data_IF_491617812861
#
_entry.id   IF_491617812861
#
_cell.length_a   1.000
_cell.length_b   1.000
_cell.length_c   1.000
_cell.angle_alpha   90.00
_cell.angle_beta   90.00
_cell.angle_gamma   90.00
#
_symmetry.space_group_name_H-M   'P 1'
#
loop_
_entity.id
_entity.type
_entity.pdbx_description
1 polymer ?
#
# COMPACT_ATOMS: atom_id res chain seq x y z
N UNK A 1 5.22 -3.31 -18.78
CA UNK A 1 5.53 -4.08 -17.51
C UNK A 1 5.01 -3.91 -15.91
N UNK A 2 5.02 -4.23 -15.21
CA UNK A 2 5.21 -3.53 -13.82
C UNK A 2 5.80 -4.21 -13.00
N UNK A 3 6.54 -3.02 -12.59
CA UNK A 3 7.47 -3.19 -11.35
C UNK A 3 6.74 -3.64 -10.13
N UNK A 4 7.01 -4.33 -9.27
CA UNK A 4 6.32 -5.00 -7.78
C UNK A 4 7.25 -5.30 -6.78
N UNK A 5 7.64 -4.07 -6.06
CA UNK A 5 7.46 -4.02 -4.42
C UNK A 5 7.13 -4.91 -2.99
N UNK A 6 7.68 -5.65 -2.39
CA UNK A 6 7.03 -6.17 -1.69
C UNK A 6 6.44 -7.29 -2.30
N UNK A 7 6.83 -8.06 -3.09
CA UNK A 7 6.49 -8.91 -4.56
C UNK A 7 6.20 -10.54 -3.42
N UNK A 8 6.87 -10.73 -2.42
CA UNK A 8 6.32 -12.00 -1.46
C UNK A 8 5.59 -12.10 -0.17
N UNK A 9 4.77 -10.20 -0.29
CA UNK A 9 3.56 -10.38 -0.31
C UNK A 9 2.48 -10.63 -0.50
N UNK A 10 1.28 -11.19 0.14
CA UNK A 10 0.19 -12.14 -0.10
C UNK A 10 -0.32 -11.28 -1.10
N UNK A 11 -0.49 -9.87 -0.64
CA UNK A 11 -1.54 -9.06 -1.64
C UNK A 11 -0.83 -9.07 -3.08
N UNK A 12 0.68 -8.79 -3.12
CA UNK A 12 1.26 -8.92 -4.56
C UNK A 12 1.15 -10.13 -4.90
N UNK A 13 1.10 -11.24 -4.43
CA UNK A 13 0.89 -12.65 -4.98
C UNK A 13 -0.48 -12.90 -5.55
N UNK A 14 -1.97 -12.18 -4.99
CA UNK A 14 -2.72 -12.05 -5.52
C UNK A 14 -3.10 -10.81 -7.03
N UNK A 15 -2.14 -10.29 -6.99
CA UNK A 15 -2.21 -9.31 -8.18
C UNK A 15 -1.85 -9.84 -9.00
N UNK A 16 -1.13 -11.16 -9.26
CA UNK A 16 -0.62 -11.70 -10.04
C UNK A 16 -1.61 -12.34 -10.80
N UNK A 17 -2.87 -12.71 -10.72
CA UNK A 17 -4.07 -13.29 -11.03
C UNK A 17 -4.75 -11.63 -12.11
N UNK A 18 -4.80 -10.62 -11.13
CA UNK A 18 -5.29 -9.64 -11.77
C UNK A 18 -4.83 -9.11 -13.09
N UNK A 19 -3.47 -9.46 -13.35
CA UNK A 19 -2.86 -8.94 -14.28
C UNK A 19 -3.46 -9.22 -16.15
N UNK A 20 -3.57 -8.26 -16.84
CA UNK A 20 -3.23 -8.52 -18.08
C UNK A 20 -2.76 -9.76 -18.23
N UNK A 21 -2.89 -10.49 -19.29
CA UNK A 21 -2.14 -11.73 -20.00
C UNK A 21 -0.53 -11.63 -20.34
N UNK A 22 -0.78 -9.79 -21.07
CA UNK A 22 0.50 -9.86 -21.88
C UNK A 22 1.23 -8.55 -20.99
N UNK A 23 1.20 -8.88 -19.95
CA UNK A 23 2.02 -7.65 -18.60
C UNK A 23 3.09 -8.55 -18.15
N UNK A 24 4.34 -8.50 -18.52
CA UNK A 24 4.94 -8.74 -17.45
C UNK A 24 5.33 -8.14 -16.11
N UNK A 25 5.14 -9.12 -15.41
CA UNK A 25 5.39 -8.51 -13.22
C UNK A 25 6.81 -8.80 -13.24
N UNK A 26 7.44 -7.76 -12.60
CA UNK A 26 9.30 -7.55 -12.31
C UNK A 26 9.02 -7.45 -11.25
N UNK A 27 9.40 -8.58 -9.74
CA UNK A 27 9.72 -8.19 -8.52
C UNK A 27 11.16 -7.02 -8.41
N UNK A 28 10.85 -6.10 -7.62
CA UNK A 28 11.97 -5.49 -7.42
C UNK A 28 11.72 -5.66 -5.87
N UNK A 29 13.26 -6.04 -5.33
CA UNK A 29 14.28 -6.04 -4.62
C UNK A 29 14.27 -5.17 -3.10
N UNK A 30 14.33 -5.78 -1.79
CA UNK A 30 14.10 -4.18 -1.15
C UNK A 30 15.76 -3.38 -0.89
N UNK A 31 15.67 -2.18 -1.41
CA UNK A 31 16.61 -1.23 -2.03
C UNK A 31 16.85 -1.04 -3.57
N UNK A 32 16.46 -2.08 -4.02
CA UNK A 32 16.80 -1.89 -5.64
C UNK A 32 15.57 -0.79 -6.47
N UNK A 33 15.49 0.01 -7.16
CA UNK A 33 14.51 0.75 -8.01
C UNK A 33 15.03 0.11 -9.37
N UNK A 34 12.91 -0.11 -10.10
CA UNK A 34 13.34 -0.22 -11.34
C UNK A 34 12.64 1.30 -11.70
N UNK A 35 13.29 2.01 -12.78
CA UNK A 35 13.16 2.88 -13.18
C UNK A 35 12.21 2.96 -14.47
N UNK A 36 12.43 1.92 -14.95
CA UNK A 36 11.83 1.66 -16.60
C UNK A 36 10.51 1.59 -17.14
N UNK A 37 10.09 0.49 -15.99
CA UNK A 37 8.48 0.17 -15.80
C UNK A 37 7.77 0.78 -15.80
N UNK A 38 6.61 1.32 -16.66
CA UNK A 38 5.42 1.83 -16.76
C UNK A 38 4.60 2.20 -15.72
N UNK A 39 4.36 0.61 -15.44
CA UNK A 39 3.15 0.75 -13.93
C UNK A 39 4.10 0.31 -12.95
N UNK A 40 4.05 0.80 -11.52
CA UNK A 40 4.72 0.59 -10.60
C UNK A 40 3.72 0.46 -8.97
N UNK A 41 4.04 -0.74 -8.38
CA UNK A 41 3.26 -1.35 -7.29
C UNK A 41 4.33 -1.79 -6.09
N UNK A 42 3.59 -0.79 -5.26
CA UNK A 42 4.24 -0.81 -3.95
C UNK A 42 3.32 -1.30 -2.66
N UNK A 43 3.48 -2.57 -2.54
CA UNK A 43 3.09 -3.43 -1.51
C UNK A 43 4.11 -3.69 -0.30
N UNK A 44 5.02 -3.44 0.13
CA UNK A 44 6.03 -3.63 1.52
C UNK A 44 5.12 -2.70 2.19
N UNK A 45 5.28 -2.88 3.45
CA UNK A 45 5.10 -2.97 4.90
C UNK A 45 5.45 -3.89 5.48
N UNK A 46 5.92 -2.93 6.85
CA UNK A 46 6.69 -3.86 8.39
C UNK A 46 5.86 -2.96 9.52
N UNK A 47 5.15 -3.99 9.96
CA UNK A 47 4.34 -3.56 11.41
C UNK A 47 5.28 -4.47 12.49
N UNK A 48 5.27 -3.69 13.48
CA UNK A 48 5.80 -3.73 15.05
C UNK A 48 4.37 -4.53 16.00
N UNK A 49 4.05 -5.02 16.56
CA UNK A 49 2.69 -5.56 16.75
C UNK A 49 2.65 -4.73 18.50
N UNK A 50 3.31 -3.61 18.63
CA UNK A 50 3.40 -2.89 20.06
C UNK A 50 2.91 -1.43 19.80
N UNK A 51 2.42 -1.24 21.16
CA UNK A 51 2.46 0.39 21.48
C UNK A 51 3.92 1.10 21.10
N UNK A 52 3.68 2.55 20.40
CA UNK A 52 5.16 2.82 20.01
C UNK A 52 5.78 3.28 21.23
N UNK A 53 5.31 3.60 22.70
CA UNK A 53 5.70 3.76 23.93
C UNK A 53 6.68 2.29 24.37
N UNK A 54 6.75 0.86 23.77
CA UNK A 54 7.60 0.25 23.87
C UNK A 54 8.32 -0.53 23.08
N UNK A 55 8.41 0.50 21.89
CA UNK A 55 9.28 0.17 20.51
C UNK A 55 10.15 1.01 20.32
N UNK A 56 11.58 0.21 20.26
CA UNK A 56 12.72 0.25 20.23
C UNK A 56 13.03 1.71 19.19
N UNK A 57 13.73 2.44 19.28
CA UNK A 57 14.28 3.32 18.21
C UNK A 57 14.11 2.86 16.95
N UNK A 58 15.50 1.55 16.91
CA UNK A 58 15.54 0.92 15.81
C UNK A 58 14.24 0.33 14.96
N UNK A 59 13.17 -0.23 15.60
CA UNK A 59 12.04 -0.45 15.27
C UNK A 59 11.11 0.27 14.88
N UNK A 60 11.22 1.40 15.37
CA UNK A 60 10.39 2.90 14.84
C UNK A 60 11.47 3.60 13.45
N UNK A 61 12.32 3.39 13.56
CA UNK A 61 13.12 4.10 11.84
C UNK A 61 13.03 3.18 11.26
N UNK A 62 13.36 1.50 11.85
CA UNK A 62 12.52 0.57 10.46
C UNK A 62 11.46 0.63 9.83
N UNK A 63 10.29 0.64 10.59
CA UNK A 63 8.63 1.05 10.39
C UNK A 63 8.74 2.09 9.67
N UNK A 64 9.41 3.88 9.73
CA UNK A 64 9.24 4.71 8.53
C UNK A 64 10.27 4.61 7.42
N UNK A 65 11.23 3.92 7.84
CA UNK A 65 12.39 3.45 6.48
C UNK A 65 11.16 2.60 5.51
N UNK A 66 10.33 1.86 5.95
CA UNK A 66 9.67 0.82 5.01
C UNK A 66 9.04 1.29 4.11
N UNK A 67 8.30 1.74 5.47
CA UNK A 67 6.37 1.98 5.02
C UNK A 67 6.31 3.54 4.36
N UNK A 68 7.49 4.19 4.83
CA UNK A 68 7.40 5.51 4.15
C UNK A 68 8.33 6.01 3.31
N UNK A 69 9.73 6.51 4.38
CA UNK A 69 11.27 7.08 3.52
C UNK A 69 11.49 6.43 2.19
N UNK A 70 11.85 5.10 2.54
CA UNK A 70 11.80 4.27 0.91
C UNK A 70 11.01 4.29 -0.37
N UNK A 71 9.45 4.39 -0.41
CA UNK A 71 8.36 4.19 -1.23
C UNK A 71 8.43 6.28 -1.51
N UNK A 72 8.44 6.79 -0.61
CA UNK A 72 8.97 8.34 -1.28
C UNK A 72 10.05 8.54 -1.82
N UNK A 73 11.00 8.18 -1.93
CA UNK A 73 12.31 8.14 -2.52
C UNK A 73 12.51 7.37 -3.91
N UNK A 74 11.71 6.75 -3.54
CA UNK A 74 11.85 5.93 -4.94
C UNK A 74 10.74 5.67 -6.17
N UNK A 75 9.51 6.80 -5.20
CA UNK A 75 8.17 7.22 -5.97
C UNK A 75 9.13 8.69 -6.74
N UNK A 76 9.76 9.26 -6.02
CA UNK A 76 10.79 10.61 -6.58
C UNK A 76 12.12 10.10 -7.88
N UNK A 77 11.97 9.23 -7.75
CA UNK A 77 13.06 8.87 -8.71
C UNK A 77 12.70 8.09 -9.88
N UNK A 78 11.59 7.82 -9.56
CA UNK A 78 10.76 6.97 -10.59
C UNK A 78 9.91 8.23 -11.65
N UNK A 79 9.52 9.15 -10.95
CA UNK A 79 8.80 10.24 -11.35
C UNK A 79 9.65 11.45 -11.94
N UNK A 80 10.91 11.50 -11.86
CA UNK A 80 11.68 12.34 -12.29
C UNK A 80 12.68 11.47 -13.55
N UNK A 81 12.52 10.22 -13.58
CA UNK A 81 13.07 9.74 -14.53
C UNK A 81 12.35 9.46 -16.04
N UNK A 82 10.38 8.89 -15.94
CA UNK A 82 10.16 8.01 -16.23
C UNK A 82 8.27 9.21 -16.66
N UNK A 83 8.61 9.61 -18.14
CA UNK A 83 7.22 10.52 -17.94
C UNK A 83 6.06 9.92 -17.66
N UNK A 84 6.01 8.47 -18.41
CA UNK A 84 4.55 7.81 -18.00
C UNK A 84 4.17 6.76 -17.22
N UNK A 85 4.74 7.23 -16.03
CA UNK A 85 4.96 6.06 -14.71
C UNK A 85 3.86 6.38 -14.09
N UNK A 86 3.36 5.62 -13.93
CA UNK A 86 2.12 5.16 -13.66
C UNK A 86 2.02 4.31 -11.80
N UNK A 87 1.89 4.95 -11.06
CA UNK A 87 2.44 4.42 -9.61
C UNK A 87 0.73 4.42 -8.78
N UNK A 88 0.95 2.71 -7.92
CA UNK A 88 0.14 2.72 -6.82
C UNK A 88 0.93 2.46 -5.50
N UNK A 89 0.76 3.02 -4.96
CA UNK A 89 1.38 2.69 -3.24
C UNK A 89 0.28 2.02 -2.65
N UNK A 90 0.27 0.99 -1.13
CA UNK A 90 -0.46 0.39 -1.15
C UNK A 90 0.01 1.32 0.40
N UNK A 91 -1.26 1.77 1.18
CA UNK A 91 -1.58 2.70 2.52
C UNK A 91 -1.90 1.65 2.92
N UNK A 92 -3.19 2.26 4.13
CA UNK A 92 -3.75 1.85 5.23
C UNK A 92 -4.48 2.64 5.77
N UNK A 93 -5.94 1.88 6.18
CA UNK A 93 -6.60 2.60 6.88
C UNK A 93 -6.16 3.15 8.36
N UNK A 94 -5.60 2.05 8.96
CA UNK A 94 -4.61 3.02 10.40
C UNK A 94 -3.98 4.13 10.13
N UNK A 95 -3.58 4.91 8.54
CA UNK A 95 -3.14 6.59 8.68
C UNK A 95 -3.90 7.46 8.99
N UNK A 96 -5.45 6.70 9.17
CA UNK A 96 -6.73 7.87 9.56
C UNK A 96 -7.21 7.90 10.32
N UNK A 97 -6.97 5.87 11.04
CA UNK A 97 -7.18 5.86 12.51
C UNK A 97 -6.93 5.42 13.46
N UNK A 98 -7.05 5.00 14.78
CA UNK A 98 -6.23 4.59 15.71
C UNK A 98 -5.24 3.40 15.40
N UNK A 99 -4.30 3.04 15.71
CA UNK A 99 -3.72 1.38 15.45
C UNK A 99 -3.11 1.28 16.69
N UNK A 100 -2.69 0.31 17.11
CA UNK A 100 -2.00 -0.59 18.16
C UNK A 100 -0.54 -0.25 17.87
N UNK A 101 -0.16 -0.30 16.90
CA UNK A 101 1.49 -0.31 16.21
C UNK A 101 1.51 1.65 16.05
N UNK A 102 1.66 2.54 16.79
CA UNK A 102 1.70 3.86 16.25
C UNK A 102 2.74 4.34 14.94
N UNK A 103 3.74 3.78 15.34
CA UNK A 103 4.74 3.80 14.23
C UNK A 103 4.80 3.33 12.82
N UNK A 104 3.61 2.88 12.77
CA UNK A 104 3.18 2.09 11.78
C UNK A 104 2.29 3.30 10.95
N UNK A 105 1.15 3.34 11.64
CA UNK A 105 -0.12 4.01 11.10
C UNK A 105 0.56 6.04 11.32
N UNK A 106 1.63 5.85 12.21
CA UNK A 106 2.57 7.69 11.85
C UNK A 106 3.32 7.33 10.14
N UNK A 107 3.62 6.26 10.22
CA UNK A 107 4.21 6.24 8.73
C UNK A 107 3.48 5.82 7.82
N UNK A 108 2.35 5.52 7.78
CA UNK A 108 1.18 5.52 6.79
C UNK A 108 0.12 6.88 6.19
N UNK A 109 0.60 6.94 7.16
CA UNK A 109 -0.12 8.87 7.36
C UNK A 109 0.55 9.75 6.50
N UNK A 110 2.13 9.22 6.95
CA UNK A 110 3.19 10.65 5.92
C UNK A 110 3.08 9.75 4.51
N UNK A 111 3.02 8.93 4.03
CA UNK A 111 2.40 7.99 3.12
C UNK A 111 1.53 9.07 1.74
N UNK A 112 0.62 9.06 2.88
CA UNK A 112 -0.64 9.50 2.23
C UNK A 112 -0.53 10.96 2.01
N UNK A 113 0.01 11.56 2.75
CA UNK A 113 0.43 13.12 2.96
C UNK A 113 1.30 13.43 1.64
N UNK A 114 2.26 12.20 1.40
CA UNK A 114 3.29 12.60 0.47
C UNK A 114 2.53 12.36 -0.84
N UNK A 115 1.44 11.20 -1.14
CA UNK A 115 0.68 11.26 -2.76
C UNK A 115 0.28 12.52 -2.91
N UNK A 116 -0.69 12.88 -1.68
CA UNK A 116 -1.78 14.37 -2.11
C UNK A 116 -1.05 15.34 -2.22
N UNK A 117 0.15 15.66 -1.69
CA UNK A 117 1.02 16.94 -2.18
C UNK A 117 1.98 16.66 -2.86
N UNK A 118 2.21 15.27 -3.69
CA UNK A 118 3.21 15.27 -4.79
C UNK A 118 3.37 15.99 -6.18
N UNK A 119 3.96 16.52 -6.83
CA UNK A 119 3.82 17.37 -7.81
C UNK A 119 4.52 16.28 -8.81
N UNK A 120 3.18 16.17 -9.62
CA UNK A 120 3.94 15.65 -10.93
C UNK A 120 4.39 16.34 -11.90
N UNK A 121 6.01 15.81 -12.93
CA UNK A 121 6.43 16.45 -13.87
C UNK A 121 5.27 16.50 -15.27
N UNK A 122 4.52 15.47 -15.75
CA UNK A 122 4.11 15.64 -17.44
C UNK A 122 2.55 14.80 -16.59
N UNK A 123 1.87 14.96 -17.42
CA UNK A 123 0.42 15.10 -17.25
C UNK A 123 -0.04 13.84 -17.52
N UNK A 124 1.08 12.81 -17.77
CA UNK A 124 0.79 10.71 -18.42
C UNK A 124 1.60 10.44 -16.97
N UNK A 125 1.72 11.17 -16.15
CA UNK A 125 2.20 10.66 -14.59
C UNK A 125 1.19 10.54 -13.94
N UNK A 126 1.19 9.28 -13.14
CA UNK A 126 0.13 9.33 -12.24
C UNK A 126 0.64 8.73 -10.88
N UNK A 127 0.10 8.92 -9.85
CA UNK A 127 0.74 9.21 -8.39
C UNK A 127 -1.02 8.67 -7.46
N UNK A 128 -1.01 7.83 -7.36
CA UNK A 128 -2.26 7.06 -6.12
C UNK A 128 -1.74 6.69 -5.24
N UNK A 129 -2.72 6.11 -3.80
CA UNK A 129 -2.81 5.65 -2.97
C UNK A 129 -4.07 4.65 -2.66
N UNK A 130 -3.66 3.60 -2.72
CA UNK A 130 -5.19 2.62 -1.76
C UNK A 130 -4.89 2.89 -0.25
N UNK A 131 -5.66 2.80 0.91
CA UNK A 131 -5.72 2.58 1.90
C UNK A 131 -6.59 1.64 2.27
N UNK A 132 -6.48 0.50 2.43
CA UNK A 132 -7.34 -0.69 2.72
C UNK A 132 -7.28 -0.73 4.16
N UNK A 133 -9.09 -0.84 4.95
CA UNK A 133 -8.76 -1.28 6.04
C UNK A 133 -8.12 -3.17 6.55
N UNK A 134 -8.90 -3.53 7.27
CA UNK A 134 -7.94 -4.93 7.64
C UNK A 134 -8.41 -6.33 6.58
N UNK A 135 -7.65 -6.64 5.90
CA UNK A 135 -7.12 -7.69 4.92
C UNK A 135 -7.50 -8.69 5.35
N UNK A 136 -8.35 -9.53 5.70
CA UNK A 136 -8.48 -10.45 5.77
C UNK A 136 -7.77 -11.90 5.95
N UNK A 137 -7.38 -12.15 4.48
CA UNK A 137 -6.44 -12.99 4.22
C UNK A 137 -4.84 -12.55 3.76
N UNK A 138 -4.46 -11.65 4.19
CA UNK A 138 -3.00 -11.56 4.12
C UNK A 138 -2.52 -11.86 5.43
N UNK A 139 -0.85 -12.12 5.03
CA UNK A 139 -0.61 -12.70 5.71
C UNK A 139 0.16 -11.95 6.87
N UNK A 140 -0.31 -10.68 7.18
CA UNK A 140 -0.32 -9.80 7.88
C UNK A 140 -0.95 -10.36 9.01
N UNK A 141 -2.30 -10.39 8.70
CA UNK A 141 -3.80 -10.53 9.66
C UNK A 141 -3.47 -11.82 9.91
N UNK A 142 -3.48 -13.24 9.23
CA UNK A 142 -3.17 -14.84 9.20
C UNK A 142 -2.39 -15.15 10.64
N UNK A 143 -1.45 -14.29 10.74
CA UNK A 143 -0.74 -14.40 11.88
C UNK A 143 -0.45 -13.83 13.08
N UNK A 144 -1.66 -12.81 13.40
CA UNK A 144 -2.27 -12.05 13.95
C UNK A 144 -2.55 -13.46 15.56
N UNK A 145 -2.01 -12.99 16.73
CA UNK A 145 -2.64 -13.71 17.78
C UNK A 145 -3.58 -13.67 18.70
N UNK A 146 -4.36 -12.52 18.67
CA UNK A 146 -5.43 -11.74 19.23
C UNK A 146 -6.66 -12.09 18.77
N UNK A 147 -6.91 -13.34 18.21
CA UNK A 147 -8.08 -13.95 17.49
C UNK A 147 -9.49 -12.90 18.10
N UNK A 148 -9.78 -13.18 19.25
CA UNK A 148 -11.01 -12.96 20.02
C UNK A 148 -10.89 -11.48 19.43
N UNK A 149 -9.96 -10.33 19.50
CA UNK A 149 -9.94 -8.78 19.24
C UNK A 149 -10.39 -9.31 17.56
N UNK A 150 -9.69 -9.62 16.80
CA UNK A 150 -10.27 -9.77 15.17
C UNK A 150 -11.58 -9.98 15.23
N UNK A 151 -12.00 -10.94 15.57
CA UNK A 151 -13.57 -11.88 15.83
C UNK A 151 -14.47 -10.61 16.03
N UNK A 152 -14.70 -9.44 17.02
CA UNK A 152 -15.03 -9.10 17.58
C UNK A 152 -14.57 -7.58 16.31
N UNK A 153 -13.95 -7.35 16.19
CA UNK A 153 -13.46 -5.92 14.98
C UNK A 153 -14.47 -6.77 13.65
N UNK A 154 -14.50 -7.94 13.19
CA UNK A 154 -15.26 -8.51 12.23
C UNK A 154 -16.88 -8.78 12.46
N UNK A 155 -16.68 -8.67 13.19
CA UNK A 155 -18.29 -8.93 13.94
C UNK A 155 -19.13 -7.41 13.96
N UNK A 156 -18.01 -6.39 14.84
CA UNK A 156 -18.81 -4.87 14.51
C UNK A 156 -18.60 -4.50 13.23
N UNK A 157 -18.04 -4.57 12.23
CA UNK A 157 -17.80 -4.04 11.03
C UNK A 157 -18.90 -4.01 10.24
N UNK A 158 -19.08 -3.02 9.75
CA UNK A 158 -20.81 -2.59 9.07
C UNK A 158 -20.47 -3.69 7.48
N UNK A 159 -19.44 -3.90 7.46
CA UNK A 159 -19.73 -4.89 6.07
C UNK A 159 -19.78 -6.73 6.77
N UNK A 160 -19.40 -6.79 8.15
CA UNK A 160 -19.45 -8.39 9.42
C UNK A 160 -18.52 -9.25 8.46
N UNK A 161 -17.70 -8.71 7.82
CA UNK A 161 -16.52 -9.18 7.40
C UNK A 161 -15.32 -8.18 7.14
N UNK A 162 -14.01 -8.66 7.15
CA UNK A 162 -12.65 -8.27 6.36
C UNK A 162 -12.75 -7.62 5.32
N UNK A 163 -11.95 -7.09 4.59
CA UNK A 163 -11.94 -6.74 3.38
C UNK A 163 -11.10 -8.18 2.38
N UNK A 164 -11.02 -8.45 1.58
CA UNK A 164 -9.82 -9.73 1.29
C UNK A 164 -9.13 -8.74 -0.11
N UNK A 165 -7.79 -9.98 -0.34
CA UNK A 165 -6.90 -9.46 -1.12
C UNK A 165 -7.55 -9.09 -2.77
N UNK A 166 -8.49 -9.94 -2.86
CA UNK A 166 -8.94 -9.79 -4.52
C UNK A 166 -9.43 -8.56 -4.67
N UNK A 167 -10.61 -8.09 -3.80
CA UNK A 167 -11.33 -7.06 -3.45
C UNK A 167 -10.24 -5.47 -3.75
N UNK A 168 -9.02 -5.78 -3.31
CA UNK A 168 -8.00 -4.36 -3.01
C UNK A 168 -7.45 -4.85 -4.52
N UNK A 169 -7.02 -6.20 -4.88
CA UNK A 169 -6.50 -5.89 -6.03
C UNK A 169 -7.41 -5.55 -7.55
N UNK A 170 -8.66 -5.58 -7.49
CA UNK A 170 -9.39 -5.20 -8.49
C UNK A 170 -9.38 -3.70 -8.59
N UNK A 171 -9.33 -2.96 -7.18
CA UNK A 171 -9.14 -0.98 -7.50
C UNK A 171 -8.22 -1.14 -7.77
N UNK A 172 -6.96 -1.91 -7.63
CA UNK A 172 -5.12 -1.44 -7.99
C UNK A 172 -5.33 -2.04 -9.64
N UNK A 173 -5.83 -2.84 -10.05
CA UNK A 173 -6.28 -3.13 -11.63
C UNK A 173 -6.84 -2.03 -11.79
N UNK A 174 -8.13 -1.70 -11.84
CA UNK A 174 -8.88 -0.85 -12.07
C UNK A 174 -7.91 1.02 -12.45
N UNK A 175 -7.20 1.01 -11.18
CA UNK A 175 -6.30 2.42 -11.20
C UNK A 175 -5.21 2.12 -12.27
N UNK A 176 -4.41 1.22 -12.81
CA UNK A 176 -3.09 0.86 -13.19
C UNK A 176 -3.87 0.58 -15.04
N UNK A 177 -4.67 0.14 -15.41
CA UNK A 177 -4.91 -0.30 -16.33
C UNK A 177 -6.07 -0.12 -16.73
N UNK A 178 -7.19 0.20 -16.28
CA UNK A 178 -8.64 1.00 -16.59
C UNK A 178 -8.69 2.66 -16.54
N UNK A 179 -8.40 3.10 -15.43
CA UNK A 179 -8.44 4.46 -15.46
C UNK A 179 -7.64 4.84 -15.93
N UNK A 180 -8.13 6.31 -16.89
CA UNK A 180 -7.06 7.49 -17.53
C UNK A 180 -6.19 8.04 -16.95
N UNK A 181 -6.06 7.66 -15.49
CA UNK A 181 -4.56 8.64 -14.99
C UNK A 181 -5.02 10.19 -14.05
N UNK A 182 -6.50 10.07 -14.59
CA UNK A 182 -7.20 11.31 -13.44
C UNK A 182 -7.21 11.33 -12.19
N UNK A 183 -7.07 10.28 -11.42
CA UNK A 183 -7.23 9.77 -10.47
C UNK A 183 -5.96 9.25 -9.91
N UNK A 184 -5.38 10.63 -9.65
CA UNK A 184 -4.04 10.84 -9.35
C UNK A 184 -3.74 12.16 -8.17
N UNK A 185 -2.85 12.00 -7.05
CA UNK A 185 -2.90 12.50 -6.14
C UNK A 185 -3.64 12.60 -5.00
N UNK A 186 -4.49 11.58 -4.99
CA UNK A 186 -5.30 11.32 -4.07
C UNK A 186 -5.41 9.67 -3.43
N UNK A 187 -5.96 9.50 -1.92
CA UNK A 187 -5.98 8.50 -1.20
C UNK A 187 -7.53 7.79 -1.82
N UNK A 188 -7.23 6.56 -2.00
CA UNK A 188 -8.46 5.80 -1.62
C UNK A 188 -8.50 4.84 -0.62
N UNK A 189 -9.42 5.37 0.32
CA UNK A 189 -10.06 4.54 1.43
C UNK A 189 -10.98 3.32 0.70
N UNK A 190 -10.28 2.16 0.99
CA UNK A 190 -11.10 1.40 1.06
C UNK A 190 -11.33 0.20 2.71
N UNK A 191 -12.24 0.73 2.99
CA UNK A 191 -12.93 0.44 4.44
C UNK A 191 -14.31 0.36 4.79
N UNK A 192 -14.98 0.27 3.86
CA UNK A 192 -16.26 -0.45 3.76
C UNK A 192 -17.37 -0.35 4.97
N UNK A 193 -17.01 1.60 5.01
CA UNK A 193 -18.62 2.15 6.07
C UNK A 193 -17.60 2.29 7.47
N UNK A 194 -16.35 1.75 7.74
CA UNK A 194 -16.03 2.17 9.26
C UNK A 194 -15.81 3.38 9.57
N UNK A 195 -16.26 4.43 10.59
CA UNK A 195 -16.08 5.63 10.44
C UNK A 195 -15.37 5.51 12.00
#
# INVERSE_FOLDING_TARGET
MIAIRGFSSRLAQHMLGFLPPWELAIPVERGACNTTAERHLFCQGVMTPEPIGRQSRAEIADSFEANFSMVARQCDLILATNDHARICVIGSESGYSWSFDGAYAAAKAAVHRYVETKRLRTPEQQLVCVAPGIIGDTGMTLRRQDKDNLARREAAHPKRRFLTCSEVCRMIEFLLYTDDGYTTGTVIRIHGGVS
#
